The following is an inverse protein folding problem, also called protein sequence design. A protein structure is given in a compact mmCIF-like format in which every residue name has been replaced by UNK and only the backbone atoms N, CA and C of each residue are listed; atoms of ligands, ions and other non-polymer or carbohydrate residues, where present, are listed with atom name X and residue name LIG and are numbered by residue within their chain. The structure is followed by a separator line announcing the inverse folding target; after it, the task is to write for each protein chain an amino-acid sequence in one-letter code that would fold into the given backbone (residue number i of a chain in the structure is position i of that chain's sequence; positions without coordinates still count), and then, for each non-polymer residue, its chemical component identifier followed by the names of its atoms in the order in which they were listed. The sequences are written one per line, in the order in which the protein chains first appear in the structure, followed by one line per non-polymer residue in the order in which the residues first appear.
data_IF_623409447516
#
_entry.id   IF_623409447516
#
_cell.length_a   1.000
_cell.length_b   1.000
_cell.length_c   1.000
_cell.angle_alpha   90.00
_cell.angle_beta   90.00
_cell.angle_gamma   90.00
#
_symmetry.space_group_name_H-M   'P 1'
#
loop_
_entity.id
_entity.type
_entity.pdbx_description
1 polymer ?
#
# COMPACT_ATOMS: atom_id res chain seq x y z
N UNK A 1 -7.94 -8.58 10.05
CA UNK A 1 -7.98 -9.27 8.78
C UNK A 1 -6.46 -9.27 8.66
N UNK A 2 -5.69 -9.80 8.06
CA UNK A 2 -4.59 -9.95 7.79
C UNK A 2 -4.46 -9.27 6.09
N UNK A 3 -3.36 -8.28 5.67
CA UNK A 3 -2.96 -8.12 4.77
C UNK A 3 -2.20 -8.61 3.90
N UNK A 4 -2.32 -9.29 2.66
CA UNK A 4 -1.01 -10.15 1.57
C UNK A 4 -1.14 -9.33 0.59
N UNK A 5 -0.55 -9.88 -0.63
CA UNK A 5 0.63 -9.82 -1.47
C UNK A 5 -0.67 -9.10 -2.70
N UNK A 6 -1.76 -9.96 -2.78
CA UNK A 6 -2.66 -9.96 -3.49
C UNK A 6 -4.07 -9.17 -3.67
N UNK A 7 -3.83 -8.73 -2.33
CA UNK A 7 -4.90 -7.47 -1.67
C UNK A 7 -4.59 -6.24 -2.91
N UNK A 8 -5.91 -6.02 -3.21
CA UNK A 8 -5.50 -4.35 -4.10
C UNK A 8 -5.49 -3.15 -2.94
N UNK A 9 -4.39 -2.40 -3.85
CA UNK A 9 -4.27 -1.20 -2.97
C UNK A 9 -5.20 -0.21 -2.52
N UNK A 10 -6.13 -0.16 -3.23
CA UNK A 10 -7.34 0.09 -2.63
C UNK A 10 -8.14 -0.04 -1.83
N UNK A 11 -8.44 -1.04 -1.61
CA UNK A 11 -9.11 -1.79 -0.64
C UNK A 11 -8.46 -2.03 0.71
N UNK A 12 -6.95 -2.11 0.80
CA UNK A 12 -6.23 -1.55 1.59
C UNK A 12 -6.42 -0.45 2.35
N UNK A 13 -6.56 0.93 1.47
CA UNK A 13 -6.07 2.43 2.03
C UNK A 13 -7.67 2.90 2.65
N UNK A 14 -8.74 2.17 1.92
CA UNK A 14 -9.89 2.21 2.37
C UNK A 14 -10.44 1.84 3.27
N UNK A 15 -10.10 0.35 3.40
CA UNK A 15 -10.05 -0.06 5.01
C UNK A 15 -9.31 0.26 6.28
N UNK A 16 -8.35 0.95 5.95
CA UNK A 16 -6.67 1.53 6.85
C UNK A 16 -6.18 2.34 6.48
N UNK A 17 -6.87 3.72 6.11
CA UNK A 17 -6.79 5.01 5.51
C UNK A 17 -5.32 5.25 6.40
N UNK A 18 -4.78 4.85 7.47
CA UNK A 18 -3.76 5.57 8.44
C UNK A 18 -2.81 4.83 7.81
N UNK A 19 -2.62 3.94 7.44
CA UNK A 19 -1.96 2.85 6.72
C UNK A 19 -0.72 3.71 5.59
N UNK A 20 -1.79 4.53 5.24
CA UNK A 20 -1.34 6.02 4.05
C UNK A 20 0.50 6.71 4.05
N UNK A 21 0.65 7.05 5.61
CA UNK A 21 1.44 7.23 6.17
C UNK A 21 3.00 6.44 6.07
N UNK A 22 2.67 5.01 6.38
CA UNK A 22 3.72 4.24 5.80
C UNK A 22 4.01 3.92 4.63
N UNK A 23 3.18 4.39 3.46
CA UNK A 23 3.15 4.37 1.99
C UNK A 23 4.13 5.87 1.69
N UNK A 24 4.05 7.24 2.51
CA UNK A 24 4.61 8.18 2.22
C UNK A 24 6.41 7.85 2.98
N UNK A 25 6.23 7.26 3.85
CA UNK A 25 7.73 7.00 4.73
C UNK A 25 8.65 6.08 3.46
N UNK A 26 7.66 5.37 2.71
CA UNK A 26 8.80 4.34 2.04
C UNK A 26 8.78 5.28 0.92
N UNK A 27 8.50 6.11 0.32
CA UNK A 27 8.70 6.93 -1.02
C UNK A 27 7.55 7.03 -2.12
N UNK A 28 6.35 6.84 -1.29
CA UNK A 28 5.23 6.91 -2.45
C UNK A 28 4.46 8.22 -2.06
N UNK A 29 5.33 9.49 -2.39
CA UNK A 29 5.03 10.57 -2.62
C UNK A 29 4.11 11.52 -2.83
N UNK A 30 3.12 11.05 -3.09
CA UNK A 30 1.78 11.58 -3.28
C UNK A 30 0.96 12.70 -2.45
N UNK A 31 0.43 13.58 -2.41
CA UNK A 31 -0.03 14.46 -1.13
C UNK A 31 -1.75 13.57 -0.64
N UNK A 32 -1.78 12.60 -1.26
CA UNK A 32 -3.10 11.77 -0.13
C UNK A 32 -3.42 10.52 -0.89
N UNK A 33 -3.89 9.50 0.34
CA UNK A 33 -4.26 8.53 0.10
C UNK A 33 -4.99 8.19 -1.25
N UNK A 34 -5.70 9.21 -1.50
CA UNK A 34 -6.34 9.16 -2.83
C UNK A 34 -5.83 9.49 -3.87
N UNK A 35 -5.00 10.27 -3.74
CA UNK A 35 -3.87 10.78 -5.30
C UNK A 35 -3.00 9.49 -5.46
N UNK A 36 -2.81 8.66 -4.37
CA UNK A 36 -2.10 7.37 -4.25
C UNK A 36 -2.59 6.34 -5.26
N UNK A 37 -4.04 5.98 -4.75
CA UNK A 37 -4.84 4.89 -5.42
C UNK A 37 -5.23 5.35 -6.92
N UNK A 38 -5.21 6.48 -7.36
CA UNK A 38 -5.84 6.86 -8.39
C UNK A 38 -4.66 6.71 -9.70
N UNK A 39 -3.65 7.32 -8.71
CA UNK A 39 -2.34 7.17 -9.42
C UNK A 39 -1.96 5.72 -9.95
N UNK A 40 -1.83 4.75 -9.18
CA UNK A 40 -1.70 3.68 -8.93
C UNK A 40 -2.81 2.53 -9.65
N UNK A 41 -3.92 2.90 -9.78
CA UNK A 41 -5.49 2.19 -9.87
C UNK A 41 -5.71 1.44 -8.61
N UNK A 42 -6.81 2.28 -8.46
CA UNK A 42 -7.28 0.94 -7.15
C UNK A 42 -7.29 -0.46 -7.23
N UNK A 43 -7.74 -1.19 -8.07
CA UNK A 43 -7.77 -2.53 -8.12
C UNK A 43 -5.86 -3.11 -8.73
N UNK A 44 -5.26 -2.37 -8.32
CA UNK A 44 -3.90 -2.98 -8.54
C UNK A 44 -3.46 -3.57 -7.63
N UNK A 45 -2.53 -4.83 -7.39
CA UNK A 45 -2.54 -5.57 -6.25
C UNK A 45 -1.46 -5.06 -5.76
N UNK A 46 -1.26 -4.96 -4.29
CA UNK A 46 -0.16 -4.47 -3.54
C UNK A 46 1.71 -4.57 -3.88
N UNK A 47 1.64 -6.34 -4.19
CA UNK A 47 2.75 -6.78 -4.83
C UNK A 47 3.16 -5.72 -5.98
N UNK A 48 2.51 -5.58 -6.88
CA UNK A 48 2.71 -5.15 -8.00
C UNK A 48 3.31 -3.53 -7.86
N UNK A 49 2.56 -2.75 -7.25
CA UNK A 49 2.87 -1.55 -6.48
C UNK A 49 4.47 -1.51 -5.87
N UNK A 50 4.80 -2.58 -5.28
CA UNK A 50 6.15 -2.49 -4.70
C UNK A 50 7.59 -3.40 -5.10
N UNK A 51 6.89 -4.04 -6.03
CA UNK A 51 8.20 -4.26 -7.42
C UNK A 51 8.25 -3.34 -8.24
N UNK A 52 7.31 -2.78 -8.88
CA UNK A 52 7.74 -1.48 -9.52
C UNK A 52 8.43 -0.56 -9.12
N UNK A 53 7.79 -0.09 -7.32
CA UNK A 53 8.78 0.76 -6.26
C UNK A 53 10.20 0.12 -5.85
N UNK A 54 10.44 -1.44 -6.35
CA UNK A 54 12.10 -1.64 -6.11
C UNK A 54 11.45 -1.65 -4.38
N UNK A 55 10.56 -2.29 -3.70
CA UNK A 55 10.30 -2.36 -2.43
C UNK A 55 10.25 -3.73 -2.32
N UNK A 56 11.02 -4.51 -0.84
CA UNK A 56 10.61 -5.56 -0.17
C UNK A 56 9.11 -6.14 -0.20
N UNK A 57 8.22 -6.87 -0.73
CA UNK A 57 6.87 -7.08 -0.20
C UNK A 57 6.66 -7.69 0.50
N UNK A 58 7.61 -8.64 1.03
CA UNK A 58 7.43 -9.47 2.23
C UNK A 58 7.49 -8.34 3.62
N UNK A 59 8.42 -7.99 3.55
CA UNK A 59 9.49 -6.96 4.62
C UNK A 59 7.99 -5.63 4.78
N UNK A 60 7.26 -5.34 3.79
CA UNK A 60 6.49 -4.43 3.69
C UNK A 60 5.48 -4.73 4.06
N UNK A 61 4.72 -5.94 3.58
CA UNK A 61 3.48 -6.52 4.29
C UNK A 61 3.69 -6.78 5.62
N UNK A 62 4.35 -7.28 5.91
CA UNK A 62 4.67 -7.75 7.23
C UNK A 62 4.30 -6.07 8.94
N UNK A 63 5.33 -4.85 7.75
CA UNK A 63 5.17 -3.93 8.57
C UNK A 63 3.70 -3.40 8.53
N UNK A 64 2.40 -3.70 7.54
CA UNK A 64 1.38 -3.13 7.16
C UNK A 64 0.58 -4.41 8.63
N UNK A 65 0.82 -5.51 8.72
CA UNK A 65 0.53 -5.92 9.37
C UNK A 65 0.63 -5.99 10.90
N UNK A 66 1.40 -5.55 11.08
CA UNK A 66 2.36 -5.14 12.94
C UNK A 66 1.44 -3.76 13.44
N UNK A 67 0.43 -3.62 12.41
CA UNK A 67 0.03 -1.91 12.57
C UNK A 67 -1.36 -1.67 12.62
N UNK A 68 -1.96 -3.39 12.23
CA UNK A 68 -3.51 -3.48 12.12
C UNK A 68 -4.09 -4.15 13.40
#
# INVERSE_FOLDING_TARGET
MLVNAEDKIGDILKNYPELYELFWESGFNYNSAAELVNSLGKDTMLRTVLTVKGLNAELFINMINSRI
#
